data_IF_868701956664
#
_entry.id   IF_868701956664
#
_cell.length_a   1.000
_cell.length_b   1.000
_cell.length_c   1.000
_cell.angle_alpha   90.00
_cell.angle_beta   90.00
_cell.angle_gamma   90.00
#
_symmetry.space_group_name_H-M   'P 1'
#
loop_
_entity.id
_entity.type
_entity.pdbx_description
1 polymer ?
#
# COMPACT_ATOMS: atom_id res chain seq x y z
N UNK A 1 -26.44 44.18 -35.46
CA UNK A 1 -25.40 43.35 -34.58
C UNK A 1 -26.21 43.46 -33.09
N UNK A 2 -26.37 42.27 -32.96
CA UNK A 2 -27.01 41.91 -31.45
C UNK A 2 -25.86 40.63 -31.18
N UNK A 3 -25.51 40.59 -29.95
CA UNK A 3 -24.08 40.03 -28.97
C UNK A 3 -25.05 38.60 -28.36
N UNK A 4 -24.46 37.34 -29.46
CA UNK A 4 -24.15 36.20 -28.83
C UNK A 4 -23.24 35.95 -28.15
N UNK A 5 -23.11 36.02 -26.70
CA UNK A 5 -21.93 35.87 -26.27
C UNK A 5 -21.97 36.26 -24.89
N UNK A 6 -22.75 34.86 -24.03
CA UNK A 6 -22.48 34.79 -22.68
C UNK A 6 -23.33 33.22 -22.49
N UNK A 7 -23.21 31.74 -22.97
CA UNK A 7 -23.58 30.44 -22.47
C UNK A 7 -22.68 29.62 -22.70
N UNK A 8 -21.51 29.73 -21.88
CA UNK A 8 -20.83 28.87 -22.33
C UNK A 8 -19.31 28.67 -21.19
N UNK A 9 -19.78 29.50 -20.31
CA UNK A 9 -18.58 29.26 -18.79
C UNK A 9 -18.84 28.51 -17.56
N UNK A 10 -20.05 28.07 -17.49
CA UNK A 10 -20.33 27.26 -16.44
C UNK A 10 -20.42 25.66 -16.14
N UNK A 11 -19.78 24.96 -16.90
CA UNK A 11 -19.93 23.88 -17.25
C UNK A 11 -18.45 23.30 -17.15
N UNK A 12 -17.53 24.16 -17.27
CA UNK A 12 -15.73 23.22 -16.87
C UNK A 12 -15.80 23.07 -15.75
N UNK A 13 -15.85 23.93 -14.24
CA UNK A 13 -15.51 24.13 -13.05
C UNK A 13 -16.49 22.50 -12.28
N UNK A 14 -17.59 21.90 -13.56
CA UNK A 14 -18.46 21.22 -12.28
C UNK A 14 -17.47 19.74 -13.03
N UNK A 15 -16.77 19.25 -13.83
CA UNK A 15 -15.85 18.55 -14.11
C UNK A 15 -15.18 18.55 -13.33
N UNK A 16 -13.96 19.23 -12.82
CA UNK A 16 -13.02 19.53 -12.25
C UNK A 16 -13.22 19.07 -10.67
N UNK A 17 -14.50 19.14 -10.47
CA UNK A 17 -14.67 18.55 -8.82
C UNK A 17 -14.87 17.08 -9.14
N UNK A 18 -14.76 16.24 -9.77
CA UNK A 18 -15.05 14.83 -10.21
C UNK A 18 -13.56 14.09 -9.91
N UNK A 19 -12.55 14.93 -10.13
CA UNK A 19 -11.21 14.71 -10.86
C UNK A 19 -10.43 13.67 -9.72
N UNK A 20 -10.72 14.23 -8.34
CA UNK A 20 -9.81 13.82 -6.79
C UNK A 20 -10.13 12.45 -6.71
N UNK A 21 -11.58 12.00 -7.17
CA UNK A 21 -12.08 10.73 -6.84
C UNK A 21 -11.19 9.40 -8.25
N UNK A 22 -10.94 9.86 -8.67
CA UNK A 22 -10.84 9.04 -10.06
C UNK A 22 -8.55 8.34 -9.87
N UNK A 23 -8.19 9.72 -9.28
CA UNK A 23 -6.79 8.95 -8.78
C UNK A 23 -6.64 8.01 -7.79
N UNK A 24 -7.01 6.95 -7.83
CA UNK A 24 -7.06 6.20 -6.46
C UNK A 24 -5.61 5.79 -6.29
N UNK A 25 -5.00 6.61 -4.94
CA UNK A 25 -3.83 5.80 -4.40
C UNK A 25 -3.74 4.55 -4.20
N UNK A 26 -3.10 3.63 -4.83
CA UNK A 26 -3.06 2.51 -4.20
C UNK A 26 -2.46 2.00 -3.11
N UNK A 27 -3.58 1.41 -1.94
CA UNK A 27 -3.18 1.34 -0.52
C UNK A 27 -3.32 -0.47 -0.33
N UNK A 28 -2.28 -0.68 1.12
CA UNK A 28 -2.13 -1.59 1.40
C UNK A 28 -3.47 -1.72 1.97
N UNK A 29 -4.50 -2.55 2.92
CA UNK A 29 -5.29 -2.25 3.83
C UNK A 29 -4.82 -3.14 4.93
N UNK A 30 -4.51 -2.93 6.28
CA UNK A 30 -3.99 -3.72 7.08
C UNK A 30 -4.78 -3.81 8.50
N UNK A 31 -4.95 -5.00 9.09
CA UNK A 31 -5.91 -5.22 10.46
C UNK A 31 -6.43 -3.86 11.23
N UNK A 32 -5.11 -3.77 12.04
CA UNK A 32 -5.02 -2.58 13.14
C UNK A 32 -4.64 -1.02 12.54
N UNK A 33 -3.72 -1.38 11.67
CA UNK A 33 -3.36 0.38 11.30
C UNK A 33 -4.00 0.83 10.05
N UNK A 34 -3.22 2.46 10.22
CA UNK A 34 -4.02 2.79 9.14
C UNK A 34 -2.77 2.46 7.48
N UNK A 35 -4.20 2.19 6.93
CA UNK A 35 -3.38 1.88 5.35
C UNK A 35 -2.25 2.80 5.11
N UNK A 36 -0.76 1.84 4.46
CA UNK A 36 -0.16 2.05 3.58
C UNK A 36 -0.08 2.23 2.36
N UNK A 37 0.78 3.38 1.92
CA UNK A 37 1.13 3.34 0.62
C UNK A 37 1.44 2.73 -0.30
N UNK A 38 0.77 2.16 -1.39
CA UNK A 38 2.10 1.35 -2.62
C UNK A 38 3.41 2.04 -2.44
N UNK A 39 3.36 3.18 -2.56
CA UNK A 39 4.58 3.86 -2.82
C UNK A 39 5.48 3.90 -1.55
N UNK A 40 5.10 3.90 -0.41
CA UNK A 40 6.15 3.91 0.62
C UNK A 40 6.57 2.14 0.51
N UNK A 41 5.87 1.59 0.32
CA UNK A 41 6.34 0.09 0.54
C UNK A 41 6.96 -0.69 -0.66
N UNK A 42 6.72 0.36 -1.96
CA UNK A 42 7.53 -0.28 -2.91
C UNK A 42 9.02 0.50 -2.28
N UNK A 43 9.12 1.88 -1.88
CA UNK A 43 10.43 2.56 -1.55
C UNK A 43 11.11 1.52 -0.49
N UNK A 44 10.36 0.84 0.37
CA UNK A 44 10.75 0.06 1.29
C UNK A 44 11.42 -1.21 1.19
N UNK A 45 10.99 -1.82 -0.14
CA UNK A 45 10.87 -3.08 -0.60
C UNK A 45 12.11 -3.31 -1.32
N UNK A 46 12.98 -1.92 -1.55
CA UNK A 46 14.04 -1.92 -1.99
C UNK A 46 15.15 -2.44 -1.01
N UNK A 47 14.54 -2.07 0.39
CA UNK A 47 15.49 -2.77 1.51
C UNK A 47 15.55 -4.13 1.57
N UNK A 48 14.46 -5.13 1.11
CA UNK A 48 14.58 -6.38 1.24
C UNK A 48 15.98 -7.23 0.62
N UNK A 49 16.23 -8.19 1.76
CA UNK A 49 17.50 -8.90 1.94
C UNK A 49 17.29 -9.96 2.07
N UNK A 50 18.01 -11.38 0.83
CA UNK A 50 17.97 -12.52 1.36
C UNK A 50 18.21 -12.83 3.13
N UNK A 51 19.19 -12.39 3.66
CA UNK A 51 19.75 -12.52 4.58
C UNK A 51 19.21 -12.14 6.24
N UNK A 52 17.66 -11.19 5.69
CA UNK A 52 16.36 -10.78 6.30
C UNK A 52 15.73 -11.92 6.32
N UNK A 53 15.40 -12.62 5.54
CA UNK A 53 14.23 -13.68 5.25
C UNK A 53 14.47 -15.17 6.56
N UNK A 54 13.69 -15.11 7.87
CA UNK A 54 12.99 -16.13 8.86
C UNK A 54 12.70 -16.76 8.18
N UNK A 55 12.92 -17.99 8.63
CA UNK A 55 12.27 -19.83 8.78
C UNK A 55 10.81 -19.34 9.13
N UNK A 56 10.36 -18.77 9.93
CA UNK A 56 9.29 -18.68 11.07
C UNK A 56 8.29 -17.29 9.83
N UNK A 57 8.93 -17.21 8.84
CA UNK A 57 8.38 -15.83 8.73
C UNK A 57 6.77 -16.64 7.50
N UNK A 58 5.59 -15.80 7.54
CA UNK A 58 4.55 -16.42 6.80
C UNK A 58 4.88 -17.13 5.64
N UNK A 59 4.93 -18.28 5.03
CA UNK A 59 4.80 -18.66 3.74
C UNK A 59 3.96 -18.47 2.61
N UNK A 60 3.97 -18.55 1.75
CA UNK A 60 3.21 -17.97 0.80
C UNK A 60 2.62 -19.09 -0.23
N UNK A 61 1.60 -20.06 0.32
CA UNK A 61 1.41 -21.50 -0.57
C UNK A 61 2.86 -22.00 -0.90
N UNK A 62 2.77 -22.37 -2.24
CA UNK A 62 4.39 -22.71 -2.91
C UNK A 62 5.34 -21.95 -3.25
N UNK A 63 4.95 -20.62 -2.91
CA UNK A 63 6.17 -19.51 -3.94
C UNK A 63 7.45 -19.37 -2.79
N UNK A 64 8.41 -19.70 -2.71
CA UNK A 64 9.94 -19.13 -2.34
C UNK A 64 9.76 -17.87 -2.06
N UNK A 65 10.18 -17.50 -0.75
CA UNK A 65 10.38 -16.29 0.05
C UNK A 65 11.38 -16.27 -0.19
N UNK A 66 11.83 -14.80 -1.46
CA UNK A 66 13.46 -14.92 -1.85
C UNK A 66 14.06 -13.68 -1.03
N UNK A 67 13.39 -12.38 -0.27
CA UNK A 67 14.19 -11.00 0.23
C UNK A 67 12.71 -11.13 1.21
N UNK A 68 12.89 -10.23 2.27
CA UNK A 68 12.15 -9.85 3.06
C UNK A 68 12.79 -8.45 3.81
N UNK A 69 11.76 -7.68 4.07
CA UNK A 69 12.27 -6.71 5.01
C UNK A 69 11.14 -5.94 6.25
N UNK A 70 11.76 -6.51 7.52
CA UNK A 70 10.87 -5.54 8.72
C UNK A 70 11.21 -4.65 8.98
N UNK A 71 10.09 -3.77 8.94
CA UNK A 71 10.17 -2.45 10.06
C UNK A 71 9.01 -2.36 10.77
N UNK A 72 8.88 -0.98 11.35
CA UNK A 72 7.92 -1.07 12.60
C UNK A 72 7.39 0.89 12.63
N UNK A 73 6.35 0.66 12.87
CA UNK A 73 5.46 1.94 13.12
C UNK A 73 4.78 2.35 14.01
N UNK A 74 5.13 3.81 14.70
CA UNK A 74 4.05 4.29 15.96
C UNK A 74 2.41 4.19 15.55
N UNK A 75 1.54 3.54 16.06
CA UNK A 75 0.29 3.65 15.65
C UNK A 75 -0.16 4.10 17.07
N UNK A 76 -0.28 5.65 17.38
CA UNK A 76 -0.86 6.76 17.97
C UNK A 76 -0.47 6.15 19.46
N UNK A 77 -1.28 6.38 20.57
CA UNK A 77 -0.95 5.90 21.44
C UNK A 77 -1.17 4.85 22.19
N UNK A 78 -1.76 3.89 21.18
CA UNK A 78 -1.52 2.17 21.26
C UNK A 78 -0.29 1.31 21.08
N UNK A 79 0.65 1.90 20.53
CA UNK A 79 2.09 1.59 20.63
C UNK A 79 2.27 1.07 19.09
N UNK A 80 3.30 0.66 19.16
CA UNK A 80 4.58 -0.02 18.05
C UNK A 80 3.54 -0.93 17.47
N UNK A 81 3.46 -1.30 15.73
CA UNK A 81 2.91 -1.81 14.84
C UNK A 81 4.52 -2.68 14.04
N UNK A 82 4.50 -4.13 14.18
CA UNK A 82 5.54 -4.62 13.36
C UNK A 82 4.79 -5.02 11.58
N UNK A 83 5.46 -4.91 10.52
CA UNK A 83 5.88 -5.01 9.78
C UNK A 83 6.38 -5.87 9.14
N UNK A 84 6.27 -6.73 7.74
CA UNK A 84 6.77 -7.62 7.39
C UNK A 84 6.49 -7.05 5.90
N UNK A 85 7.63 -6.84 4.95
CA UNK A 85 7.69 -6.76 3.61
C UNK A 85 8.28 -8.51 2.64
N UNK A 86 7.57 -8.83 2.23
CA UNK A 86 8.20 -10.24 1.56
C UNK A 86 8.31 -10.04 -0.17
N UNK A 87 9.73 -10.38 -0.93
CA UNK A 87 9.17 -10.30 -2.28
C UNK A 87 9.72 -11.77 -2.48
N UNK A 88 8.31 -12.52 -3.03
CA UNK A 88 7.96 -14.11 -3.52
C UNK A 88 7.76 -14.51 -4.63
N UNK A 89 8.22 -15.49 -5.24
CA UNK A 89 8.74 -15.79 -6.62
C UNK A 89 8.78 -15.08 -7.29
N UNK A 90 9.30 -15.82 -8.84
CA UNK A 90 9.84 -15.64 -9.95
C UNK A 90 9.53 -13.93 -10.22
N UNK A 91 8.37 -13.00 -10.25
CA UNK A 91 7.99 -11.95 -10.74
C UNK A 91 8.42 -10.84 -9.39
N UNK A 92 8.81 -11.21 -8.94
CA UNK A 92 9.16 -10.38 -7.25
C UNK A 92 7.87 -9.60 -7.15
N UNK A 93 7.08 -10.38 -6.58
CA UNK A 93 5.53 -10.00 -5.77
C UNK A 93 5.45 -9.45 -4.54
N UNK A 94 4.90 -8.17 -4.53
CA UNK A 94 5.01 -7.72 -2.85
C UNK A 94 4.20 -7.79 -2.50
N UNK A 95 4.45 -8.88 -0.99
CA UNK A 95 3.60 -9.15 -0.23
C UNK A 95 3.90 -8.35 1.24
N UNK A 96 2.42 -7.56 1.64
CA UNK A 96 3.22 -7.14 3.07
C UNK A 96 2.32 -7.89 4.23
N UNK A 97 2.44 -7.73 5.06
CA UNK A 97 2.09 -8.36 6.52
C UNK A 97 2.16 -7.28 7.54
N UNK A 98 0.98 -7.46 8.60
CA UNK A 98 1.10 -7.00 9.57
C UNK A 98 1.25 -7.77 10.98
N UNK A 99 1.34 -8.14 11.96
CA UNK A 99 2.10 -8.64 13.41
C UNK A 99 0.82 -8.00 13.94
N UNK A 100 -0.34 -8.70 14.20
CA UNK A 100 -1.53 -8.63 14.85
C UNK A 100 -2.20 -9.85 15.66
N UNK A 101 -2.20 -9.72 17.00
CA UNK A 101 -2.84 -10.87 17.77
C UNK A 101 -1.96 -12.27 17.52
N UNK A 102 -0.51 -12.01 17.35
CA UNK A 102 0.43 -13.03 17.65
C UNK A 102 0.42 -13.90 16.52
N UNK A 103 -0.01 -13.05 15.40
CA UNK A 103 0.19 -13.83 14.18
C UNK A 103 0.60 -12.57 12.91
N UNK A 104 0.70 -13.13 11.98
CA UNK A 104 1.42 -11.86 10.93
C UNK A 104 -0.21 -12.03 9.54
N UNK A 105 -0.98 -11.27 9.81
CA UNK A 105 -1.93 -11.17 8.90
C UNK A 105 -1.45 -10.10 7.34
N UNK A 106 -1.94 -11.10 6.31
CA UNK A 106 -1.77 -10.28 5.00
C UNK A 106 -2.42 -8.60 4.67
N UNK A 107 -1.78 -7.72 4.53
CA UNK A 107 -2.40 -6.18 4.43
C UNK A 107 -2.59 -6.68 2.41
N UNK A 108 -4.14 -6.67 1.64
CA UNK A 108 -4.34 -6.92 0.73
C UNK A 108 -4.13 -5.36 0.31
N UNK A 109 -3.52 -5.28 -1.39
CA UNK A 109 -3.44 -4.27 -1.67
C UNK A 109 -5.00 -3.66 -2.37
N UNK A 110 -5.23 -2.76 -2.10
CA UNK A 110 -6.93 -2.06 -2.71
C UNK A 110 -6.50 -0.72 -3.86
#
# INVERSE_FOLDING_TARGET
MKFLGAASTGAITSLLLLVPAALGTQVYTCYRSQPLSKALIDDLARYATADQAYENDPGYGDRQVHKTHRFSKNKDATGRVDYLIQIVGPQNTIMVFEYSSHSWLECPLS
#
